data_IF_499113973326
#
_entry.id   IF_499113973326
#
_cell.length_a   1.000
_cell.length_b   1.000
_cell.length_c   1.000
_cell.angle_alpha   90.00
_cell.angle_beta   90.00
_cell.angle_gamma   90.00
#
_symmetry.space_group_name_H-M   'P 1'
#
loop_
_entity.id
_entity.type
_entity.pdbx_description
1 polymer ?
#
# COMPACT_ATOMS: atom_id res chain seq x y z
N UNK A 1 -1.58 -26.43 8.32
CA UNK A 1 -2.42 -27.02 6.58
C UNK A 1 -1.24 -26.74 5.68
N UNK A 2 -1.43 -27.05 4.74
CA UNK A 2 -0.65 -26.50 3.54
C UNK A 2 -1.01 -25.48 2.49
N UNK A 3 0.02 -24.44 2.10
CA UNK A 3 0.05 -23.39 1.76
C UNK A 3 -1.13 -23.23 0.71
N UNK A 4 -0.76 -24.42 -0.32
CA UNK A 4 -1.29 -24.69 -1.37
C UNK A 4 -2.77 -25.23 -1.61
N UNK A 5 -3.26 -25.89 -0.30
CA UNK A 5 -4.88 -25.90 0.13
C UNK A 5 -5.58 -24.70 0.51
N UNK A 6 -5.08 -24.03 1.32
CA UNK A 6 -5.61 -22.50 1.50
C UNK A 6 -5.69 -21.63 0.87
N UNK A 7 -4.40 -21.48 -0.61
CA UNK A 7 -4.91 -20.91 -1.78
C UNK A 7 -5.92 -21.58 -2.58
N UNK A 8 -6.03 -22.58 -2.34
CA UNK A 8 -7.45 -23.18 -3.24
C UNK A 8 -8.63 -22.53 -2.40
N UNK A 9 -8.77 -22.66 -1.18
CA UNK A 9 -10.08 -22.76 -0.66
C UNK A 9 -10.11 -20.68 -0.78
N UNK A 10 -9.13 -20.35 -0.66
CA UNK A 10 -9.78 -19.00 -0.67
C UNK A 10 -10.00 -18.20 -2.21
N UNK A 11 -9.56 -18.86 -3.48
CA UNK A 11 -10.19 -18.18 -4.89
C UNK A 11 -11.35 -19.42 -5.02
N UNK A 12 -11.94 -19.89 -4.21
CA UNK A 12 -13.33 -20.26 -4.36
C UNK A 12 -14.32 -19.26 -3.44
N UNK A 13 -13.90 -18.41 -3.12
CA UNK A 13 -14.45 -17.35 -2.40
C UNK A 13 -15.25 -16.44 -3.43
N UNK A 14 -16.27 -15.76 -2.82
CA UNK A 14 -16.43 -14.58 -4.28
C UNK A 14 -15.28 -13.26 -3.64
N UNK A 15 -15.38 -12.75 -5.24
CA UNK A 15 -14.69 -11.59 -5.47
C UNK A 15 -14.44 -10.94 -3.83
N UNK A 16 -15.81 -10.31 -3.64
CA UNK A 16 -15.52 -9.59 -2.03
C UNK A 16 -14.84 -10.33 -1.34
N UNK A 17 -15.68 -11.74 -0.92
CA UNK A 17 -15.33 -12.32 0.20
C UNK A 17 -13.73 -12.68 0.29
N UNK A 18 -12.68 -12.79 -0.53
CA UNK A 18 -11.08 -12.30 -1.41
C UNK A 18 -10.75 -10.84 -0.74
N UNK A 19 -11.51 -10.26 -0.97
CA UNK A 19 -11.12 -8.20 -0.75
C UNK A 19 -11.04 -8.83 0.89
N UNK A 20 -12.40 -8.70 1.79
CA UNK A 20 -12.02 -8.98 2.62
C UNK A 20 -10.93 -9.68 3.56
N UNK A 21 -10.66 -11.09 3.02
CA UNK A 21 -10.08 -12.02 3.83
C UNK A 21 -8.52 -11.73 3.20
N UNK A 22 -8.36 -10.77 1.91
CA UNK A 22 -6.64 -10.21 2.19
C UNK A 22 -6.99 -9.37 2.84
N UNK A 23 -7.71 -8.11 3.23
CA UNK A 23 -7.56 -7.00 4.21
C UNK A 23 -7.11 -7.37 5.90
N UNK A 24 -8.28 -8.86 6.10
CA UNK A 24 -8.01 -9.45 7.85
C UNK A 24 -6.30 -10.05 7.65
N UNK A 25 -5.49 -10.59 6.67
CA UNK A 25 -4.28 -11.07 6.33
C UNK A 25 -3.31 -10.27 6.14
N UNK A 26 -3.67 -8.58 5.56
CA UNK A 26 -2.40 -7.89 5.44
C UNK A 26 -2.32 -6.76 6.95
N UNK A 27 -3.80 -6.72 7.87
CA UNK A 27 -3.88 -6.33 9.03
C UNK A 27 -3.27 -6.98 10.15
N UNK A 28 -3.22 -8.43 9.91
CA UNK A 28 -2.55 -9.44 10.79
C UNK A 28 -1.33 -9.19 10.41
N UNK A 29 -0.77 -8.73 9.66
CA UNK A 29 0.80 -8.57 9.35
C UNK A 29 1.57 -7.58 10.10
N UNK A 30 0.67 -6.67 10.48
CA UNK A 30 1.17 -4.78 11.36
C UNK A 30 1.91 -4.78 12.71
N UNK A 31 2.63 -4.34 12.82
CA UNK A 31 3.33 -4.52 14.34
C UNK A 31 2.23 -3.62 14.71
N UNK A 32 2.71 -3.64 16.27
CA UNK A 32 2.23 -3.00 17.17
C UNK A 32 2.59 -1.34 17.12
N UNK A 33 3.52 -0.67 16.31
CA UNK A 33 3.77 0.76 16.48
C UNK A 33 3.21 1.10 15.00
N UNK A 34 2.30 0.02 13.97
CA UNK A 34 1.76 0.54 12.65
C UNK A 34 0.82 1.52 12.96
N UNK A 35 -0.28 1.45 14.05
CA UNK A 35 -0.81 2.88 14.00
C UNK A 35 -0.11 4.62 14.02
N UNK A 36 0.98 4.01 14.83
CA UNK A 36 2.02 5.50 15.08
C UNK A 36 2.33 6.09 13.60
N UNK A 37 2.84 4.70 13.06
CA UNK A 37 3.58 5.21 11.54
C UNK A 37 2.32 5.35 10.61
N UNK A 38 1.12 5.37 10.57
CA UNK A 38 -0.03 5.37 9.65
C UNK A 38 -0.29 7.00 9.58
N UNK A 39 -0.54 6.91 11.14
CA UNK A 39 -0.80 8.26 11.70
C UNK A 39 0.44 9.75 11.12
N UNK A 40 1.31 9.13 11.09
CA UNK A 40 2.40 9.79 10.79
C UNK A 40 2.50 9.89 9.37
N UNK A 41 2.11 8.93 8.15
CA UNK A 41 2.08 8.67 7.10
C UNK A 41 0.88 10.05 6.58
N UNK A 42 0.13 9.88 7.20
CA UNK A 42 -1.33 10.82 7.03
C UNK A 42 -0.74 12.11 7.07
N UNK A 43 -0.08 12.62 8.27
CA UNK A 43 0.47 13.86 8.57
C UNK A 43 1.31 14.34 7.81
N UNK A 44 2.17 13.29 7.64
CA UNK A 44 3.19 13.90 6.23
C UNK A 44 2.91 14.06 4.77
N UNK A 45 1.80 13.13 4.15
CA UNK A 45 1.42 13.37 3.19
C UNK A 45 0.12 14.51 3.07
N UNK A 46 -1.17 14.67 4.14
CA UNK A 46 -1.52 16.25 4.42
C UNK A 46 -0.44 17.18 4.43
N UNK A 47 0.70 17.15 5.16
CA UNK A 47 1.40 18.54 4.68
C UNK A 47 2.35 18.68 3.41
N UNK A 48 2.54 17.83 2.66
CA UNK A 48 3.55 18.49 1.33
C UNK A 48 2.10 18.16 0.18
N UNK A 49 0.97 17.88 0.65
CA UNK A 49 -0.26 18.38 -0.23
C UNK A 49 -0.39 20.31 0.00
N UNK A 50 -0.58 20.36 1.50
CA UNK A 50 -0.70 21.80 1.54
C UNK A 50 0.91 22.33 0.46
N UNK A 51 1.65 21.55 1.53
CA UNK A 51 3.06 23.00 0.51
C UNK A 51 3.05 22.56 -0.98
N UNK A 52 2.63 21.49 -1.56
CA UNK A 52 2.39 21.68 -2.92
C UNK A 52 1.67 22.74 -3.32
N UNK A 53 0.10 22.84 -3.09
CA UNK A 53 -0.62 23.73 -2.73
C UNK A 53 -0.60 25.15 -2.85
N UNK A 54 0.59 25.70 -1.76
CA UNK A 54 1.27 26.80 -1.47
C UNK A 54 2.35 26.74 -2.51
N UNK A 55 2.57 26.04 -3.42
CA UNK A 55 3.96 26.13 -4.43
C UNK A 55 5.15 26.31 -3.88
N UNK A 56 5.67 25.92 -2.47
CA UNK A 56 6.44 25.71 -1.60
C UNK A 56 7.37 24.62 -1.88
N UNK A 57 7.17 23.51 -2.65
CA UNK A 57 7.72 22.55 -2.92
C UNK A 57 7.93 21.80 -4.42
N UNK A 58 8.79 21.72 -4.81
CA UNK A 58 9.00 20.97 -6.55
C UNK A 58 8.42 19.63 -6.75
N UNK A 59 7.58 20.05 -7.41
CA UNK A 59 7.09 18.27 -8.22
C UNK A 59 7.73 17.89 -9.22
N UNK A 60 7.90 16.30 -9.05
CA UNK A 60 8.16 15.81 -10.11
C UNK A 60 6.73 14.68 -10.92
N UNK A 61 6.79 14.73 -12.23
CA UNK A 61 6.56 14.01 -12.64
C UNK A 61 5.83 12.55 -12.05
N UNK A 62 4.69 11.71 -12.06
CA UNK A 62 4.65 10.56 -11.24
C UNK A 62 4.53 9.49 -12.63
N UNK A 63 4.31 9.56 -13.84
CA UNK A 63 4.41 8.84 -14.70
C UNK A 63 6.29 8.35 -14.77
N UNK A 64 7.27 9.68 -14.86
CA UNK A 64 8.48 9.25 -15.25
C UNK A 64 8.92 8.56 -13.17
N UNK A 65 9.02 8.73 -12.45
CA UNK A 65 8.64 8.15 -11.08
C UNK A 65 8.65 6.94 -11.74
N UNK A 66 7.16 6.14 -11.78
CA UNK A 66 6.53 4.92 -11.89
C UNK A 66 7.55 3.96 -13.14
N UNK A 67 7.98 4.76 -13.79
CA UNK A 67 8.63 4.13 -15.14
C UNK A 67 10.33 3.98 -14.61
N UNK A 68 10.70 4.77 -13.76
CA UNK A 68 11.97 4.61 -13.10
C UNK A 68 12.11 3.23 -12.37
N UNK A 69 11.09 3.61 -11.18
CA UNK A 69 11.01 2.68 -10.28
C UNK A 69 10.68 0.67 -10.81
N UNK A 70 9.58 0.50 -12.06
CA UNK A 70 9.51 -0.68 -13.01
C UNK A 70 10.67 -0.74 -13.48
N UNK A 71 11.97 -0.23 -14.15
CA UNK A 71 13.22 -0.22 -14.74
C UNK A 71 13.69 -0.75 -13.95
N UNK A 72 14.10 -0.60 -12.14
CA UNK A 72 14.84 -1.00 -11.06
C UNK A 72 14.67 -2.37 -10.77
N UNK A 73 12.68 -2.53 -10.66
CA UNK A 73 12.24 -4.00 -10.18
C UNK A 73 12.80 -5.30 -11.38
N UNK A 74 13.10 -4.92 -12.77
CA UNK A 74 13.19 -5.83 -13.71
C UNK A 74 14.93 -6.11 -13.63
N UNK A 75 15.82 -5.63 -13.25
CA UNK A 75 17.01 -6.09 -12.81
C UNK A 75 17.59 -6.88 -11.95
#
# INVERSE_FOLDING_TARGET
MDAAVLTQKALKLTVVERVHLIDALWASLDNPEQTEIDLAWLNESQSRLDAYHEGQIEVVDGQSVFSEIKKSLET
#
